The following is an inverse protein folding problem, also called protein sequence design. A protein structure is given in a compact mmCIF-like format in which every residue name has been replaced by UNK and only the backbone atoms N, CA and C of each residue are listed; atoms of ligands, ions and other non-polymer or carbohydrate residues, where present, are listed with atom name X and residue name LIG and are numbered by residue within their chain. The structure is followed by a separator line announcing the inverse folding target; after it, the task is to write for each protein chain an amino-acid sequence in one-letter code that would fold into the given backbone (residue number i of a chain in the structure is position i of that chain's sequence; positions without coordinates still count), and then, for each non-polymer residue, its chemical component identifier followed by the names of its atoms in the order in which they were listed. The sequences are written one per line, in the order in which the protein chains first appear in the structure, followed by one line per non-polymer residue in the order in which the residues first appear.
data_IF_600134388805
#
_entry.id   IF_600134388805
#
_cell.length_a   1.000
_cell.length_b   1.000
_cell.length_c   1.000
_cell.angle_alpha   90.00
_cell.angle_beta   90.00
_cell.angle_gamma   90.00
#
_symmetry.space_group_name_H-M   'P 1'
#
loop_
_entity.id
_entity.type
_entity.pdbx_description
1 polymer ?
#
# COMPACT_ATOMS: atom_id res chain seq x y z
N UNK A 1 -12.28 8.55 -2.53
CA UNK A 1 -12.59 7.03 -3.02
C UNK A 1 -14.15 7.43 -3.28
N UNK A 2 -15.19 6.55 -4.28
CA UNK A 2 -16.65 6.00 -4.00
C UNK A 2 -15.97 4.96 -3.11
N UNK A 3 -17.73 5.21 -2.97
CA UNK A 3 -18.06 4.13 -1.60
C UNK A 3 -17.81 2.54 -2.34
N UNK A 4 -17.69 2.44 -3.39
CA UNK A 4 -17.28 0.84 -3.95
C UNK A 4 -16.21 1.19 -4.41
N UNK A 5 -14.99 1.86 -4.23
CA UNK A 5 -13.80 1.98 -4.46
C UNK A 5 -13.32 0.58 -4.66
N UNK A 6 -12.54 0.29 -5.83
CA UNK A 6 -10.97 -1.36 -5.20
C UNK A 6 -10.11 -0.86 -5.30
N UNK A 7 -9.11 -1.15 -4.26
CA UNK A 7 -7.70 -0.72 -4.41
C UNK A 7 -6.54 -2.52 -4.24
N UNK A 8 -5.91 -2.08 -5.14
CA UNK A 8 -5.31 -3.27 -5.19
C UNK A 8 -3.74 -2.77 -5.10
N UNK A 9 -2.33 -3.55 -4.24
CA UNK A 9 -1.42 -3.22 -4.57
C UNK A 9 -0.40 -4.63 -4.57
N UNK A 10 0.74 -4.97 -4.53
CA UNK A 10 1.70 -6.17 -3.83
C UNK A 10 1.48 -6.77 -2.79
N UNK A 11 0.95 -6.24 -1.61
CA UNK A 11 0.15 -6.23 -0.27
C UNK A 11 -0.92 -6.37 0.08
N UNK A 12 -1.95 -5.77 -0.28
CA UNK A 12 -3.54 -5.40 0.23
C UNK A 12 -4.12 -5.99 -0.95
N UNK A 13 -4.21 -6.71 -1.90
CA UNK A 13 -5.18 -7.32 -3.05
C UNK A 13 -6.74 -7.44 -2.86
N UNK A 14 -7.27 -6.38 -3.54
CA UNK A 14 -9.22 -6.46 -3.46
C UNK A 14 -9.34 -6.29 -2.48
N UNK A 15 -8.95 -4.98 -2.18
CA UNK A 15 -9.60 -4.16 -0.73
C UNK A 15 -10.64 -3.66 -1.63
N UNK A 16 -11.79 -3.68 -0.82
CA UNK A 16 -13.38 -3.59 -2.04
C UNK A 16 -13.86 -1.91 -0.19
N UNK A 17 -14.72 -0.57 -1.05
CA UNK A 17 -15.27 0.28 -0.40
C UNK A 17 -14.74 0.58 1.03
N UNK A 18 -14.77 0.52 2.22
CA UNK A 18 -14.31 0.95 3.46
C UNK A 18 -12.91 0.22 3.35
N UNK A 19 -12.69 -0.82 3.18
CA UNK A 19 -11.79 -1.50 3.39
C UNK A 19 -10.77 -0.81 3.01
N UNK A 20 -10.55 0.24 1.86
CA UNK A 20 -9.45 0.69 1.13
C UNK A 20 -9.11 2.03 2.48
N UNK A 21 -10.21 2.57 2.44
CA UNK A 21 -9.80 3.36 3.78
C UNK A 21 -9.64 3.45 4.71
N UNK A 22 -9.71 2.40 5.25
CA UNK A 22 -9.08 1.60 6.47
C UNK A 22 -7.69 1.43 6.54
N UNK A 23 -7.68 0.71 5.57
CA UNK A 23 -5.74 0.74 5.00
C UNK A 23 -5.36 2.20 5.26
N UNK A 24 -5.63 2.67 4.50
CA UNK A 24 -4.74 4.03 4.51
C UNK A 24 -4.70 4.90 5.80
N UNK A 25 -5.68 4.60 6.53
CA UNK A 25 -5.81 5.70 8.31
C UNK A 25 -5.12 4.64 8.86
N UNK A 26 -5.10 3.48 8.78
CA UNK A 26 -3.96 2.35 9.64
C UNK A 26 -2.60 2.59 9.40
N UNK A 27 -2.87 2.80 8.08
CA UNK A 27 -0.78 3.24 7.40
C UNK A 27 -0.13 4.48 8.20
N UNK A 28 -1.10 5.45 8.03
CA UNK A 28 -1.11 6.86 8.53
C UNK A 28 -0.95 7.12 9.96
N UNK A 29 -1.95 5.93 10.55
CA UNK A 29 -1.60 6.00 12.13
C UNK A 29 -0.65 5.79 12.84
N UNK A 30 0.26 4.40 12.16
CA UNK A 30 1.01 3.35 12.44
C UNK A 30 2.57 4.05 12.09
N UNK A 31 2.44 4.89 10.97
CA UNK A 31 3.95 5.34 10.69
C UNK A 31 3.87 6.86 10.90
N UNK A 32 4.06 7.02 11.95
CA UNK A 32 4.51 8.80 12.42
C UNK A 32 5.61 9.42 11.98
N UNK A 33 6.63 8.98 11.11
CA UNK A 33 7.65 9.60 10.15
C UNK A 33 7.18 9.75 8.96
N UNK A 34 6.15 9.34 8.95
CA UNK A 34 5.67 9.07 7.20
C UNK A 34 5.85 10.44 6.11
N UNK A 35 7.10 9.89 5.27
CA UNK A 35 6.56 11.33 4.46
C UNK A 35 6.38 10.92 3.24
N UNK A 36 5.52 11.62 2.09
CA UNK A 36 5.33 11.60 1.06
C UNK A 36 5.63 12.17 0.01
N UNK A 37 6.14 11.95 -1.03
CA UNK A 37 6.83 13.13 -2.32
C UNK A 37 6.16 12.45 -3.83
N UNK A 38 5.46 12.97 -4.47
CA UNK A 38 4.70 12.73 -5.87
C UNK A 38 5.45 13.24 -6.85
N UNK A 39 5.04 12.81 -7.99
CA UNK A 39 5.09 13.60 -9.20
C UNK A 39 4.85 12.51 -10.56
N UNK A 40 4.99 13.20 -11.50
CA UNK A 40 4.70 12.92 -12.53
C UNK A 40 2.79 12.27 -13.02
N UNK A 41 2.36 13.41 -12.66
CA UNK A 41 0.92 12.77 -12.27
C UNK A 41 0.08 13.44 -13.18
N UNK A 42 -0.60 12.31 -14.10
CA UNK A 42 -1.29 12.53 -15.71
C UNK A 42 -2.69 12.09 -15.37
N UNK A 43 -3.26 12.52 -15.68
CA UNK A 43 -4.80 13.00 -15.30
C UNK A 43 -5.65 13.15 -16.46
N UNK A 44 -7.04 12.20 -16.73
CA UNK A 44 -7.67 12.65 -17.36
C UNK A 44 -9.30 12.98 -16.99
N UNK A 45 -11.13 12.60 -17.77
CA UNK A 45 -11.84 12.27 -16.64
C UNK A 45 -11.96 10.75 -16.17
N UNK A 46 -11.19 10.18 -17.03
CA UNK A 46 -11.39 8.59 -16.88
C UNK A 46 -10.24 7.73 -16.29
N UNK A 47 -9.14 8.90 -16.47
CA UNK A 47 -8.03 7.86 -15.80
C UNK A 47 -7.41 8.51 -15.22
N UNK A 48 -6.32 8.54 -14.27
CA UNK A 48 -5.16 8.79 -13.99
C UNK A 48 -4.15 8.09 -13.34
N UNK A 49 -2.66 8.35 -13.37
CA UNK A 49 -1.94 7.96 -12.71
C UNK A 49 -0.28 8.63 -12.25
N UNK A 50 -0.17 8.48 -11.06
CA UNK A 50 1.44 9.57 -10.66
C UNK A 50 2.23 7.97 -10.08
N UNK A 51 3.42 9.02 -9.88
CA UNK A 51 4.63 8.16 -9.17
C UNK A 51 4.85 8.54 -7.76
N UNK A 52 4.45 8.01 -6.79
CA UNK A 52 4.91 8.25 -5.27
C UNK A 52 6.35 7.93 -4.63
N UNK A 53 7.12 8.54 -3.86
CA UNK A 53 7.87 7.71 -2.88
C UNK A 53 7.63 7.91 -1.41
N UNK A 54 7.68 7.07 -0.75
CA UNK A 54 6.65 6.76 0.08
C UNK A 54 8.16 6.37 1.56
N UNK A 55 8.34 7.02 2.36
CA UNK A 55 9.19 7.17 3.44
C UNK A 55 9.01 6.78 4.46
N UNK A 56 9.10 6.08 5.37
CA UNK A 56 8.65 5.84 6.76
C UNK A 56 9.64 4.71 7.23
N UNK A 57 9.68 4.82 8.61
CA UNK A 57 9.85 3.39 9.95
C UNK A 57 9.15 1.75 9.57
N UNK A 58 9.33 1.01 9.07
CA UNK A 58 8.99 -0.34 9.56
C UNK A 58 8.72 -0.65 10.63
N UNK A 59 7.52 -0.28 11.69
CA UNK A 59 7.36 -0.58 12.89
C UNK A 59 7.87 -1.98 14.07
N UNK A 60 7.69 -2.84 12.52
CA UNK A 60 8.04 -4.19 13.42
C UNK A 60 9.60 -4.53 13.23
N UNK A 61 10.17 -4.06 12.57
CA UNK A 61 12.01 -3.85 12.44
C UNK A 61 12.99 -2.88 12.55
N UNK A 62 12.30 -1.53 12.65
CA UNK A 62 12.64 -0.47 12.93
C UNK A 62 13.47 0.01 12.09
N UNK A 63 13.26 -0.45 10.59
CA UNK A 63 14.19 -0.43 9.63
C UNK A 63 13.60 1.00 8.37
N UNK A 64 14.36 1.84 8.07
CA UNK A 64 14.07 2.79 6.87
C UNK A 64 13.47 1.96 5.55
N UNK A 65 12.15 2.31 5.26
CA UNK A 65 11.61 1.73 4.24
C UNK A 65 11.37 3.06 2.93
N UNK A 66 11.84 3.07 1.90
CA UNK A 66 12.03 4.03 1.05
C UNK A 66 11.17 3.13 -0.12
N UNK A 67 9.94 3.32 -0.51
CA UNK A 67 9.11 2.86 -1.84
C UNK A 67 8.70 3.50 -2.72
N UNK A 68 9.30 3.00 -3.95
CA UNK A 68 8.98 4.13 -5.32
C UNK A 68 7.48 3.38 -6.02
N UNK A 69 6.58 4.18 -5.94
CA UNK A 69 5.16 3.02 -6.04
C UNK A 69 4.75 4.13 -7.58
N UNK A 70 4.22 3.19 -8.61
CA UNK A 70 3.55 3.57 -9.48
C UNK A 70 1.69 3.49 -9.15
N UNK A 71 1.16 4.27 -8.91
CA UNK A 71 -0.32 4.57 -8.99
C UNK A 71 -0.95 4.38 -10.00
N UNK A 72 -2.23 3.73 -10.59
CA UNK A 72 -3.19 3.51 -11.62
C UNK A 72 -4.46 4.45 -10.89
N UNK A 73 -5.20 5.19 -11.82
CA UNK A 73 -6.32 5.40 -10.99
C UNK A 73 -7.84 5.32 -12.42
N UNK A 74 -8.77 4.64 -11.90
CA UNK A 74 -10.10 5.13 -12.42
C UNK A 74 -10.97 5.48 -11.94
N UNK A 75 -11.25 6.92 -12.58
CA UNK A 75 -12.64 7.85 -11.92
C UNK A 75 -13.55 7.63 -12.73
N UNK A 76 -14.92 7.34 -12.18
CA UNK A 76 -16.40 7.63 -11.71
C UNK A 76 -17.01 9.01 -11.46
N UNK A 77 -18.16 9.72 -12.00
CA UNK A 77 -18.65 10.84 -11.14
C UNK A 77 -17.47 11.78 -10.55
N UNK A 78 -16.51 12.08 -10.83
CA UNK A 78 -15.13 12.69 -10.30
C UNK A 78 -14.80 11.91 -8.88
N UNK A 79 -14.83 10.83 -8.97
CA UNK A 79 -14.40 9.83 -7.55
C UNK A 79 -13.25 9.16 -8.09
N UNK A 80 -12.40 8.37 -7.18
CA UNK A 80 -11.60 7.10 -7.75
C UNK A 80 -12.33 5.88 -7.47
N UNK A 81 -12.72 5.37 -8.36
CA UNK A 81 -13.41 3.98 -8.36
C UNK A 81 -12.47 3.04 -8.56
N UNK A 82 -11.14 2.89 -8.85
CA UNK A 82 -10.40 1.92 -9.01
C UNK A 82 -9.33 2.30 -8.55
N UNK A 83 -8.36 2.11 -8.19
CA UNK A 83 -7.00 2.23 -7.54
C UNK A 83 -5.83 1.44 -7.59
N UNK A 84 -4.59 1.13 -8.32
CA UNK A 84 -3.94 0.06 -8.46
C UNK A 84 -2.52 0.83 -8.21
N UNK A 85 -1.91 0.10 -7.10
CA UNK A 85 -0.70 0.77 -6.61
C UNK A 85 0.62 -0.45 -6.96
N UNK A 86 1.74 -0.20 -7.91
CA UNK A 86 2.77 -1.36 -8.42
C UNK A 86 3.66 -0.56 -7.70
N UNK A 87 4.67 -1.55 -6.86
CA UNK A 87 6.14 -1.72 -6.65
C UNK A 87 6.46 -2.82 -6.30
N UNK A 88 7.83 -3.23 -6.07
CA UNK A 88 8.72 -4.11 -6.32
C UNK A 88 8.56 -4.52 -5.13
N UNK A 89 7.42 -5.47 -4.60
CA UNK A 89 7.86 -6.64 -3.32
C UNK A 89 9.41 -6.93 -2.72
N UNK A 90 9.96 -7.51 -3.71
CA UNK A 90 11.67 -8.11 -2.98
C UNK A 90 11.88 -6.65 -2.35
N UNK A 91 12.23 -5.57 -3.28
CA UNK A 91 12.73 -4.18 -2.70
C UNK A 91 12.00 -4.07 -1.65
N UNK A 92 11.18 -4.36 -1.27
CA UNK A 92 10.29 -3.64 -0.15
C UNK A 92 10.65 -4.63 1.30
N UNK A 93 10.66 -5.28 0.60
CA UNK A 93 11.10 -6.87 1.66
C UNK A 93 12.54 -6.30 2.10
N UNK A 94 13.50 -6.15 1.08
CA UNK A 94 14.68 -6.44 1.44
C UNK A 94 15.10 -4.75 2.40
N UNK A 95 14.27 -3.72 2.14
CA UNK A 95 14.47 -2.67 3.33
C UNK A 95 14.24 -2.89 4.73
N UNK A 96 12.60 -3.42 4.07
CA UNK A 96 11.55 -3.62 5.69
C UNK A 96 12.37 -4.90 6.15
N UNK A 97 12.29 -5.58 6.24
CA UNK A 97 13.00 -7.02 6.79
C UNK A 97 14.43 -7.40 6.94
N UNK A 98 15.36 -6.54 5.77
CA UNK A 98 16.67 -7.06 6.22
C UNK A 98 17.54 -8.09 5.38
N UNK A 99 18.06 -8.70 5.70
CA UNK A 99 19.01 -9.62 5.35
C UNK A 99 18.35 -11.04 5.32
N UNK A 100 17.11 -10.92 6.03
CA UNK A 100 15.86 -12.34 5.87
C UNK A 100 14.97 -11.88 4.47
N UNK A 101 14.58 -10.93 4.43
CA UNK A 101 14.09 -10.10 3.10
C UNK A 101 14.75 -10.41 2.02
N UNK A 102 15.94 -9.99 2.17
CA UNK A 102 16.83 -10.30 0.78
C UNK A 102 16.91 -11.51 0.23
N UNK A 103 17.20 -12.78 1.25
CA UNK A 103 17.46 -14.10 0.93
C UNK A 103 15.91 -14.50 0.41
N UNK A 104 14.99 -14.50 1.11
CA UNK A 104 13.54 -15.27 0.89
C UNK A 104 12.48 -14.10 -0.03
N UNK A 105 12.59 -12.94 0.30
CA UNK A 105 11.87 -12.14 -0.31
C UNK A 105 10.85 -12.45 -1.03
N UNK A 106 11.44 -12.67 -2.75
CA UNK A 106 11.10 -13.39 -4.12
C UNK A 106 10.76 -14.32 -4.08
N UNK A 107 10.45 -15.01 -2.81
CA UNK A 107 9.58 -16.53 -2.76
C UNK A 107 8.28 -16.45 -2.67
N UNK A 108 7.72 -16.88 -3.73
CA UNK A 108 5.72 -16.55 -2.98
C UNK A 108 5.38 -17.00 -2.42
N UNK A 109 6.00 -18.36 -1.58
CA UNK A 109 5.57 -17.97 -0.16
C UNK A 109 5.93 -17.31 0.76
N UNK A 110 6.57 -16.33 0.83
CA UNK A 110 7.14 -15.41 1.61
C UNK A 110 6.04 -14.42 1.67
N UNK A 111 6.01 -14.04 0.01
CA UNK A 111 5.68 -12.94 -0.76
C UNK A 111 3.61 -13.03 -0.20
N UNK A 112 3.45 -14.28 -0.39
CA UNK A 112 1.86 -15.04 0.79
C UNK A 112 1.86 -14.48 1.95
N UNK A 113 3.13 -14.66 2.85
CA UNK A 113 3.14 -14.53 4.10
C UNK A 113 2.66 -12.98 4.77
N UNK A 114 3.80 -12.69 3.88
CA UNK A 114 3.72 -10.58 4.10
C UNK A 114 2.11 -10.03 3.88
N UNK A 115 1.46 -10.87 2.86
CA UNK A 115 0.23 -10.20 2.43
C UNK A 115 -0.82 -10.89 3.46
N UNK A 116 -0.95 -11.91 3.98
CA UNK A 116 -1.76 -12.54 5.23
C UNK A 116 -1.87 -11.94 6.25
N UNK A 117 -0.48 -11.79 6.88
CA UNK A 117 -0.14 -10.64 7.68
C UNK A 117 -0.28 -9.12 7.54
N UNK A 118 -0.66 -8.57 6.91
CA UNK A 118 -1.04 -7.31 6.53
C UNK A 118 -2.47 -7.45 6.70
N UNK A 119 -3.35 -8.50 6.02
CA UNK A 119 -4.94 -8.86 5.80
C UNK A 119 -5.17 -9.16 7.64
N UNK A 120 -4.53 -9.59 8.37
CA UNK A 120 -4.78 -10.23 10.16
C UNK A 120 -4.41 -8.70 10.83
N UNK A 121 -3.57 -7.53 10.21
CA UNK A 121 -3.39 -6.81 10.53
C UNK A 121 -4.39 -5.33 10.39
N UNK A 122 -5.08 -5.61 8.75
CA UNK A 122 -6.23 -4.41 8.71
C UNK A 122 -7.29 -4.95 9.43
N UNK A 123 -7.31 -6.71 9.55
CA UNK A 123 -9.00 -6.45 9.77
C UNK A 123 -8.58 -6.43 12.26
N UNK A 124 -7.65 -6.23 12.40
CA UNK A 124 -7.11 -5.64 14.00
C UNK A 124 -7.47 -4.53 14.19
N UNK A 125 -6.87 -3.58 13.07
CA UNK A 125 -7.13 -2.26 12.99
C UNK A 125 -8.89 -1.95 12.93
N UNK A 126 -9.57 -2.27 11.74
CA UNK A 126 -10.84 -2.51 11.82
C UNK A 126 -11.69 -2.50 12.89
N UNK A 127 -11.46 -3.20 13.74
CA UNK A 127 -12.24 -4.23 15.09
C UNK A 127 -12.09 -3.15 16.07
N UNK A 128 -10.90 -2.32 16.29
CA UNK A 128 -10.78 -1.01 16.93
C UNK A 128 -11.56 0.10 16.53
N UNK A 129 -11.85 0.42 14.96
CA UNK A 129 -12.88 1.12 15.16
C UNK A 129 -14.18 1.15 15.25
N UNK A 130 -14.82 2.51 16.11
CA UNK A 130 -16.36 2.57 16.06
C UNK A 130 -17.41 2.26 15.01
#
# INVERSE_FOLDING_TARGET
YSADVRFSDPVFVGLQGREAGDMWRMLCTRAADFSLSYGEVEADDRRGSAQWVARYTFSQTGRTVVNVIRAEFVFGDGRIDEHRAHFDLWRWSRQALGLKGWLLGWLPAVQGAIRAQARRGLAGFQATLP
#
